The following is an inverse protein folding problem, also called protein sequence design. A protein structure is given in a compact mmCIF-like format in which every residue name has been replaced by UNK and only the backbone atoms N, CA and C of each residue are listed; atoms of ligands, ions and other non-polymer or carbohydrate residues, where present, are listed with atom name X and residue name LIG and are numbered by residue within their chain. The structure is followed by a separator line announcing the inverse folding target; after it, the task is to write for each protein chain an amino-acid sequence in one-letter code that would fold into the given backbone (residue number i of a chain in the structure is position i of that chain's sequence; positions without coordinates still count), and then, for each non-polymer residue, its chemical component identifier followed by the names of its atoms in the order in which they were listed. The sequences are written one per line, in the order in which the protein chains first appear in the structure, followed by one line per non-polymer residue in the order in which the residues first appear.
data_IF_550665355276
#
_entry.id   IF_550665355276
#
_cell.length_a   1.000
_cell.length_b   1.000
_cell.length_c   1.000
_cell.angle_alpha   90.00
_cell.angle_beta   90.00
_cell.angle_gamma   90.00
#
_symmetry.space_group_name_H-M   'P 1'
#
loop_
_entity.id
_entity.type
_entity.pdbx_description
1 polymer ?
#
# COMPACT_ATOMS: atom_id res chain seq x y z
N UNK A 1 17.08 7.17 33.72
CA UNK A 1 17.27 7.08 32.19
C UNK A 1 18.00 5.28 31.93
N UNK A 2 19.42 5.75 32.28
CA UNK A 2 20.05 4.49 32.08
C UNK A 2 19.39 3.23 32.93
N UNK A 3 18.89 3.09 34.06
CA UNK A 3 18.44 1.94 34.55
C UNK A 3 17.39 1.12 33.69
N UNK A 4 16.59 2.20 33.03
CA UNK A 4 15.43 1.42 32.41
C UNK A 4 15.55 1.13 30.95
N UNK A 5 16.79 1.47 30.70
CA UNK A 5 17.46 0.95 29.18
C UNK A 5 18.06 -0.25 29.66
N UNK A 6 18.89 -0.52 30.51
CA UNK A 6 19.21 -1.90 30.87
C UNK A 6 18.38 -3.15 31.37
N UNK A 7 17.14 -2.73 31.90
CA UNK A 7 16.15 -3.21 32.04
C UNK A 7 15.47 -3.85 30.94
N UNK A 8 15.35 -3.12 29.65
CA UNK A 8 14.80 -2.89 28.50
C UNK A 8 15.65 -3.95 27.78
N UNK A 9 16.70 -4.18 27.99
CA UNK A 9 17.94 -4.81 27.16
C UNK A 9 17.87 -5.81 27.45
N UNK A 10 17.73 -6.21 28.98
CA UNK A 10 17.63 -7.29 29.52
C UNK A 10 16.50 -8.61 29.43
N UNK A 11 15.29 -7.96 29.27
CA UNK A 11 14.19 -8.21 28.69
C UNK A 11 14.17 -8.54 27.56
N UNK A 12 14.41 -8.16 26.80
CA UNK A 12 14.95 -8.33 25.22
C UNK A 12 16.11 -9.54 24.88
N UNK A 13 16.92 -9.68 26.16
CA UNK A 13 18.16 -10.99 25.69
C UNK A 13 17.19 -12.23 26.82
N UNK A 14 16.60 -11.62 27.74
CA UNK A 14 16.04 -12.84 27.97
C UNK A 14 14.76 -13.86 27.10
N UNK A 15 14.05 -12.83 25.94
CA UNK A 15 13.34 -13.45 25.60
C UNK A 15 14.16 -13.72 24.54
N UNK A 16 15.16 -13.61 23.86
CA UNK A 16 15.95 -14.48 22.94
C UNK A 16 16.49 -15.64 23.52
N UNK A 17 16.99 -15.74 24.54
CA UNK A 17 17.05 -17.11 25.08
C UNK A 17 16.29 -18.42 25.35
N UNK A 18 14.73 -17.46 25.94
CA UNK A 18 13.56 -18.70 25.66
C UNK A 18 12.98 -18.88 24.18
N UNK A 19 13.26 -18.22 23.37
CA UNK A 19 12.95 -18.73 21.75
C UNK A 19 14.13 -19.71 21.03
N UNK A 20 15.08 -19.51 21.12
CA UNK A 20 16.68 -20.74 21.07
C UNK A 20 15.90 -22.45 21.50
N UNK A 21 15.56 -21.97 22.41
CA UNK A 21 14.67 -23.59 22.74
C UNK A 21 13.73 -24.61 22.17
N UNK A 22 12.91 -24.06 21.59
CA UNK A 22 11.79 -24.46 20.77
C UNK A 22 11.78 -24.44 19.39
N UNK A 23 13.29 -24.15 18.82
CA UNK A 23 13.36 -24.08 16.83
C UNK A 23 13.65 -25.55 16.35
N UNK A 24 12.84 -26.62 16.61
CA UNK A 24 13.31 -27.65 16.36
C UNK A 24 12.10 -28.55 14.18
N UNK A 25 11.23 -27.28 14.35
CA UNK A 25 10.60 -27.54 13.28
C UNK A 25 11.66 -26.45 12.06
N UNK A 26 12.10 -27.24 10.88
CA UNK A 26 12.54 -26.80 9.60
C UNK A 26 11.58 -26.07 9.26
N UNK A 27 11.70 -25.14 8.94
CA UNK A 27 10.58 -24.50 7.79
C UNK A 27 10.37 -24.85 6.40
N UNK A 28 10.29 -25.89 5.33
CA UNK A 28 11.00 -26.05 4.44
C UNK A 28 10.87 -25.22 3.69
N UNK A 29 10.71 -24.22 3.19
CA UNK A 29 10.89 -22.52 2.64
C UNK A 29 11.50 -21.80 3.56
N UNK A 30 12.70 -21.35 3.84
CA UNK A 30 13.73 -20.02 4.23
C UNK A 30 13.05 -18.65 3.48
N UNK A 31 11.78 -18.21 2.44
CA UNK A 31 10.98 -17.50 1.62
C UNK A 31 9.87 -17.47 2.28
N UNK A 32 9.02 -16.60 2.30
CA UNK A 32 7.78 -16.26 2.03
C UNK A 32 7.23 -14.79 1.01
N UNK A 33 6.36 -15.24 0.58
CA UNK A 33 5.26 -14.02 -0.22
C UNK A 33 4.08 -14.29 0.36
N UNK A 34 3.17 -13.03 -0.03
CA UNK A 34 2.09 -12.41 0.72
C UNK A 34 1.27 -11.29 -0.59
N UNK A 35 0.46 -11.84 -0.77
CA UNK A 35 -0.41 -10.23 -1.26
C UNK A 35 -1.83 -10.08 -0.70
N UNK A 36 -1.86 -9.03 -0.21
CA UNK A 36 -3.09 -8.80 0.17
C UNK A 36 -3.87 -7.40 -0.02
N UNK A 37 -4.93 -7.28 -0.15
CA UNK A 37 -5.95 -5.97 0.23
C UNK A 37 -5.56 -4.88 1.33
N UNK A 38 -5.22 -4.10 1.14
CA UNK A 38 -4.98 -2.73 2.31
C UNK A 38 -6.39 -2.31 2.21
N UNK A 39 -6.55 -1.62 3.55
CA UNK A 39 -7.39 -0.12 3.62
C UNK A 39 -6.48 0.53 4.55
N UNK A 40 -5.48 1.85 3.71
CA UNK A 40 -4.91 2.97 4.52
C UNK A 40 -5.85 4.03 5.10
N UNK A 41 -5.63 4.32 6.25
CA UNK A 41 -6.28 5.30 6.97
C UNK A 41 -5.13 6.25 7.31
N UNK A 42 -5.85 7.58 6.49
CA UNK A 42 -4.75 8.82 6.73
C UNK A 42 -4.81 9.02 8.27
N UNK A 43 -3.81 9.57 9.04
CA UNK A 43 -3.81 9.81 10.53
C UNK A 43 -3.46 10.82 10.98
N UNK A 44 -3.74 11.88 11.97
CA UNK A 44 -2.99 13.36 12.14
C UNK A 44 -3.49 14.30 11.03
N UNK A 45 -2.39 15.24 10.72
CA UNK A 45 -2.24 16.02 9.73
C UNK A 45 -2.66 15.53 8.51
N UNK A 46 -2.55 14.82 8.11
CA UNK A 46 -2.80 13.88 6.73
C UNK A 46 -4.29 13.51 6.73
N UNK A 47 -4.89 12.81 8.00
CA UNK A 47 -6.45 13.09 7.73
C UNK A 47 -7.48 14.01 7.78
N UNK A 48 -7.09 15.43 8.36
CA UNK A 48 -7.68 16.72 8.20
C UNK A 48 -7.78 17.10 6.83
N UNK A 49 -6.70 16.71 6.29
CA UNK A 49 -6.53 16.54 4.53
C UNK A 49 -6.91 15.92 4.08
N UNK A 50 -6.92 14.81 4.09
CA UNK A 50 -7.74 13.40 3.42
C UNK A 50 -8.42 13.15 4.06
N UNK A 51 -10.00 13.55 4.10
CA UNK A 51 -11.11 12.79 4.74
C UNK A 51 -11.62 11.42 4.32
N UNK A 52 -10.73 10.57 3.51
CA UNK A 52 -11.35 9.30 3.14
C UNK A 52 -10.60 7.91 3.45
N UNK A 53 -10.36 7.05 3.49
CA UNK A 53 -9.50 5.78 3.67
C UNK A 53 -9.10 5.48 1.85
N UNK A 54 -7.93 5.23 2.07
CA UNK A 54 -7.46 4.40 0.93
C UNK A 54 -7.57 3.27 0.76
N UNK A 55 -7.82 2.53 -0.51
CA UNK A 55 -7.89 1.15 -0.68
C UNK A 55 -6.62 0.87 -1.94
N UNK A 56 -6.51 -0.59 -1.76
CA UNK A 56 -5.02 -0.41 -1.90
C UNK A 56 -4.79 -2.00 -2.26
N UNK A 57 -3.53 -2.17 -2.61
CA UNK A 57 -2.76 -3.77 -2.59
C UNK A 57 -1.34 -3.73 -1.69
N UNK A 58 -1.10 -4.77 -1.30
CA UNK A 58 0.30 -4.77 -0.08
C UNK A 58 0.99 -6.16 -1.14
N UNK A 59 2.17 -5.95 -1.58
CA UNK A 59 2.98 -7.08 -1.56
C UNK A 59 3.88 -7.18 -1.00
N UNK A 60 3.98 -8.28 -0.06
CA UNK A 60 5.40 -8.39 0.77
C UNK A 60 6.23 -9.98 0.93
N UNK A 61 7.20 -9.82 0.68
CA UNK A 61 8.17 -11.17 0.36
C UNK A 61 9.16 -11.06 1.72
N UNK A 62 9.99 -12.12 1.90
CA UNK A 62 11.16 -11.84 2.45
C UNK A 62 12.03 -13.40 2.50
N UNK A 63 12.86 -13.33 3.17
CA UNK A 63 13.35 -14.84 3.67
C UNK A 63 13.65 -14.75 5.18
N UNK A 64 13.73 -15.89 5.78
CA UNK A 64 14.06 -16.15 7.42
C UNK A 64 15.65 -16.71 7.37
N UNK A 65 15.99 -15.75 8.25
CA UNK A 65 17.72 -15.29 8.25
C UNK A 65 18.09 -16.84 9.02
N UNK A 66 19.19 -17.80 8.68
CA UNK A 66 19.61 -18.87 8.91
C UNK A 66 18.31 -19.91 9.62
N UNK A 67 17.14 -20.00 9.03
CA UNK A 67 16.44 -20.83 9.36
C UNK A 67 15.55 -20.19 10.94
N UNK A 68 16.15 -19.00 11.03
CA UNK A 68 15.30 -18.75 12.58
C UNK A 68 13.90 -17.95 12.64
N UNK A 69 13.86 -17.31 13.75
CA UNK A 69 12.96 -16.64 13.69
C UNK A 69 12.71 -15.03 13.50
N UNK A 70 13.86 -14.69 12.80
CA UNK A 70 13.90 -13.45 12.13
C UNK A 70 13.72 -13.42 11.04
N UNK A 71 13.06 -12.93 9.95
CA UNK A 71 13.47 -12.85 8.60
C UNK A 71 13.43 -11.09 8.04
N UNK A 72 13.90 -10.95 7.22
CA UNK A 72 14.32 -9.92 6.29
C UNK A 72 13.52 -9.85 5.09
N UNK A 73 13.07 -8.38 4.60
CA UNK A 73 12.01 -8.40 3.73
C UNK A 73 11.52 -7.03 3.24
N UNK A 74 10.89 -7.18 2.54
CA UNK A 74 10.59 -5.78 1.98
C UNK A 74 8.78 -5.75 1.63
N UNK A 75 8.56 -4.77 1.72
CA UNK A 75 6.75 -4.82 1.17
C UNK A 75 6.70 -3.24 0.26
N UNK A 76 5.63 -3.26 -0.38
CA UNK A 76 5.01 -2.41 -1.81
C UNK A 76 3.60 -1.78 -1.43
N UNK A 77 3.00 -0.92 -0.91
CA UNK A 77 1.87 -0.82 -0.92
C UNK A 77 1.52 0.05 -1.89
N UNK A 78 0.65 0.12 -2.81
CA UNK A 78 0.00 0.61 -3.85
C UNK A 78 -1.76 1.06 -2.71
N UNK A 79 -2.10 2.60 -2.80
CA UNK A 79 -3.14 2.94 -1.85
C UNK A 79 -3.74 4.29 -3.44
N UNK A 80 -5.12 3.76 -3.21
CA UNK A 80 -5.51 5.17 -3.78
C UNK A 80 -6.75 5.78 -2.73
N UNK A 81 -6.55 6.95 -1.98
CA UNK A 81 -7.50 7.98 -1.57
C UNK A 81 -8.22 8.99 -1.88
N UNK A 82 -8.23 9.15 -3.42
CA UNK A 82 -9.16 10.49 -3.75
C UNK A 82 -9.17 10.19 -5.00
N UNK A 83 -10.53 10.53 -5.50
CA UNK A 83 -10.83 10.51 -6.93
C UNK A 83 -11.70 11.19 -7.74
N UNK A 84 -11.52 11.96 -8.47
CA UNK A 84 -12.73 13.07 -9.19
C UNK A 84 -12.58 12.98 -10.92
N UNK A 85 -14.07 12.39 -10.83
CA UNK A 85 -14.39 12.54 -12.72
C UNK A 85 -15.57 13.63 -12.80
N UNK A 86 -14.77 14.52 -13.90
CA UNK A 86 -15.98 15.20 -14.35
C UNK A 86 -15.94 15.08 -16.16
N UNK A 87 -16.95 15.30 -16.65
CA UNK A 87 -17.23 15.19 -18.84
C UNK A 87 -17.06 16.67 -18.95
N UNK A 88 -15.84 16.66 -19.83
CA UNK A 88 -15.76 17.94 -21.00
C UNK A 88 -16.33 18.05 -21.92
N UNK A 89 -16.59 18.97 -22.51
CA UNK A 89 -16.79 19.18 -24.27
C UNK A 89 -15.22 18.94 -24.71
N UNK A 90 -14.95 17.93 -25.85
CA UNK A 90 -14.20 17.60 -26.89
C UNK A 90 -13.83 19.15 -27.41
N UNK A 91 -14.78 19.51 -27.81
CA UNK A 91 -14.51 21.08 -28.56
C UNK A 91 -15.87 22.66 -27.80
N UNK A 92 -14.60 23.43 -28.07
CA UNK A 92 -15.25 24.55 -27.80
C UNK A 92 -16.51 25.11 -28.58
N UNK A 93 -16.76 24.44 -29.70
CA UNK A 93 -17.73 24.83 -30.57
C UNK A 93 -18.71 23.84 -30.99
N UNK A 94 -18.61 22.66 -30.51
CA UNK A 94 -19.71 21.32 -30.00
C UNK A 94 -19.65 20.89 -29.15
N UNK A 95 -20.90 20.70 -27.94
CA UNK A 95 -21.04 19.71 -27.20
C UNK A 95 -21.52 18.37 -27.21
N UNK A 96 -21.18 18.10 -28.40
CA UNK A 96 -21.88 16.66 -29.65
C UNK A 96 -20.74 15.60 -28.89
N UNK A 97 -19.57 16.15 -28.21
CA UNK A 97 -18.58 15.17 -28.22
C UNK A 97 -17.99 15.47 -26.62
N UNK A 98 -18.20 14.34 -25.61
CA UNK A 98 -17.96 14.44 -24.42
C UNK A 98 -16.81 13.41 -23.87
N UNK A 99 -15.97 13.87 -23.26
CA UNK A 99 -14.43 13.32 -22.48
C UNK A 99 -14.81 13.43 -21.44
N UNK A 100 -14.21 12.21 -20.64
CA UNK A 100 -14.30 12.03 -19.32
C UNK A 100 -12.90 11.83 -18.91
N UNK A 101 -12.34 13.24 -17.98
CA UNK A 101 -11.30 13.59 -17.29
C UNK A 101 -11.59 12.92 -15.61
N UNK A 102 -10.52 11.77 -15.28
CA UNK A 102 -10.83 11.50 -14.24
C UNK A 102 -9.48 11.45 -13.28
N UNK A 103 -9.53 12.69 -12.03
CA UNK A 103 -7.93 12.42 -11.53
C UNK A 103 -8.30 11.67 -10.61
N UNK A 104 -6.69 10.67 -10.33
CA UNK A 104 -6.62 10.18 -8.94
C UNK A 104 -5.49 10.59 -8.34
N UNK A 105 -5.78 10.40 -6.78
CA UNK A 105 -4.65 10.67 -5.86
C UNK A 105 -4.38 9.55 -5.20
N UNK A 106 -2.98 8.65 -4.88
CA UNK A 106 -2.55 7.59 -4.36
C UNK A 106 -1.16 8.01 -4.01
N UNK A 107 -1.12 6.59 -3.30
CA UNK A 107 0.08 6.71 -2.78
C UNK A 107 0.81 5.80 -2.61
N UNK A 108 2.11 5.16 -2.70
CA UNK A 108 2.62 4.14 -2.95
C UNK A 108 4.17 4.23 -1.66
N UNK A 109 4.29 3.37 -0.79
CA UNK A 109 4.84 2.94 0.18
C UNK A 109 5.90 1.50 -0.32
N UNK A 110 7.59 1.88 0.00
CA UNK A 110 8.66 1.02 -0.30
C UNK A 110 9.18 0.89 1.07
N UNK A 111 9.15 -0.30 1.48
CA UNK A 111 9.47 -0.32 2.84
C UNK A 111 9.95 -1.70 3.20
N UNK A 112 11.25 -1.73 2.96
CA UNK A 112 12.47 -2.62 3.67
C UNK A 112 11.69 -2.90 5.30
N UNK A 113 12.45 -4.06 5.85
CA UNK A 113 12.10 -4.37 6.74
C UNK A 113 12.46 -5.63 7.54
N UNK A 114 12.35 -5.36 9.16
CA UNK A 114 12.77 -7.06 9.94
C UNK A 114 11.36 -7.57 10.70
N UNK A 115 11.33 -8.51 10.53
CA UNK A 115 10.09 -9.48 10.63
C UNK A 115 10.59 -10.25 11.86
N UNK A 116 11.15 -10.33 13.26
CA UNK A 116 10.88 -11.28 14.50
C UNK A 116 9.50 -12.22 13.78
N UNK A 117 9.35 -13.55 14.17
CA UNK A 117 7.90 -14.23 14.51
C UNK A 117 8.32 -15.25 15.17
N UNK A 118 7.20 -15.30 16.15
CA UNK A 118 6.72 -16.47 17.46
C UNK A 118 5.90 -17.39 16.99
N UNK A 119 5.90 -18.64 16.50
CA UNK A 119 5.35 -20.25 16.21
C UNK A 119 4.11 -19.97 17.79
N UNK A 120 3.02 -20.01 17.39
CA UNK A 120 2.35 -20.67 18.51
C UNK A 120 1.13 -21.61 18.00
N UNK A 121 1.56 -23.43 18.18
CA UNK A 121 0.69 -23.92 17.68
C UNK A 121 0.74 -23.62 16.21
N UNK A 122 -0.54 -23.78 15.56
CA UNK A 122 -0.85 -23.36 14.37
C UNK A 122 -0.67 -21.73 13.83
N UNK A 123 -0.84 -20.81 14.62
CA UNK A 123 -0.24 -19.84 14.13
C UNK A 123 0.83 -19.01 14.27
N UNK A 124 1.07 -17.78 13.70
CA UNK A 124 2.79 -17.24 13.66
C UNK A 124 2.22 -15.81 13.82
N UNK A 125 2.58 -15.30 15.19
CA UNK A 125 2.74 -14.03 15.42
C UNK A 125 3.61 -13.23 14.90
N UNK A 126 3.48 -12.43 14.74
CA UNK A 126 5.05 -11.38 13.69
C UNK A 126 4.81 -10.06 14.02
N UNK A 127 5.91 -9.43 14.48
CA UNK A 127 6.06 -7.88 14.93
C UNK A 127 6.95 -7.26 13.06
N UNK A 128 6.48 -6.02 13.02
CA UNK A 128 7.22 -6.00 12.00
C UNK A 128 8.55 -4.13 12.28
N UNK A 129 9.25 -4.36 11.80
CA UNK A 129 9.73 -2.77 11.82
C UNK A 129 10.19 -2.69 10.82
N UNK A 130 10.18 -1.69 10.29
CA UNK A 130 10.29 -0.87 8.99
C UNK A 130 10.53 0.57 8.80
N UNK A 131 11.15 0.84 7.91
CA UNK A 131 11.56 2.38 6.82
C UNK A 131 11.58 2.32 5.87
N UNK A 132 11.54 3.63 4.93
CA UNK A 132 11.64 3.63 3.30
C UNK A 132 11.12 4.57 3.09
N UNK A 133 10.00 4.87 1.92
CA UNK A 133 10.31 5.71 1.38
C UNK A 133 8.53 6.03 0.61
N UNK A 134 7.59 6.83 0.65
CA UNK A 134 6.59 7.15 0.50
C UNK A 134 6.63 8.32 -0.75
N UNK A 135 6.09 7.91 -2.08
CA UNK A 135 5.69 8.48 -3.28
C UNK A 135 4.10 8.54 -2.90
N UNK A 136 3.24 10.05 -3.30
CA UNK A 136 2.45 10.38 -3.19
C UNK A 136 2.38 11.16 -4.93
N UNK A 137 1.41 10.87 -5.71
CA UNK A 137 0.97 10.97 -6.78
C UNK A 137 -0.21 11.57 -6.99
N UNK A 138 -0.46 12.34 -8.22
CA UNK A 138 -1.81 12.62 -8.60
C UNK A 138 -2.02 12.62 -10.01
N UNK A 139 -2.42 11.61 -10.62
CA UNK A 139 -2.87 11.56 -11.81
C UNK A 139 -3.92 11.66 -12.63
N UNK A 140 -3.95 12.40 -13.73
CA UNK A 140 -5.23 12.75 -14.58
C UNK A 140 -5.39 11.79 -15.92
N UNK A 141 -6.38 10.97 -16.12
CA UNK A 141 -6.44 10.28 -17.34
C UNK A 141 -8.15 10.84 -18.22
N UNK A 142 -7.87 11.33 -19.41
CA UNK A 142 -9.21 11.89 -20.45
C UNK A 142 -9.31 10.25 -21.00
N UNK A 143 -10.44 10.05 -21.44
CA UNK A 143 -11.53 8.92 -22.08
C UNK A 143 -12.19 9.75 -22.83
N UNK A 144 -12.54 8.83 -23.65
CA UNK A 144 -14.26 9.34 -24.75
C UNK A 144 -15.24 8.62 -23.95
N UNK A 145 -15.97 8.77 -23.52
CA UNK A 145 -17.16 8.06 -23.29
C UNK A 145 -17.87 7.53 -23.67
N UNK A 146 -17.67 7.37 -25.02
CA UNK A 146 -18.66 6.50 -25.98
C UNK A 146 -17.78 5.03 -26.31
N UNK A 147 -16.65 4.96 -25.55
CA UNK A 147 -15.81 3.45 -25.96
C UNK A 147 -16.12 2.99 -24.43
N UNK A 148 -16.78 3.58 -23.34
CA UNK A 148 -16.77 2.98 -21.68
C UNK A 148 -18.07 2.32 -22.06
N UNK A 149 -19.33 2.25 -23.02
CA UNK A 149 -20.30 1.80 -23.57
C UNK A 149 -20.21 0.49 -24.68
N UNK A 150 -19.19 0.49 -25.36
CA UNK A 150 -18.77 -0.03 -26.49
C UNK A 150 -18.14 -1.55 -25.61
N UNK A 151 -18.80 -2.68 -25.98
CA UNK A 151 -18.19 -3.93 -25.26
C UNK A 151 -16.87 -4.37 -26.23
N UNK A 152 -15.77 -3.65 -26.00
CA UNK A 152 -14.39 -3.93 -26.05
C UNK A 152 -14.23 -4.81 -26.66
N UNK A 153 -13.91 -5.31 -27.96
CA UNK A 153 -13.33 -6.34 -28.71
C UNK A 153 -12.03 -6.86 -27.86
N UNK A 154 -12.23 -8.25 -27.71
CA UNK A 154 -10.39 -8.77 -27.03
C UNK A 154 -9.16 -8.36 -27.60
N UNK A 155 -9.61 -8.05 -28.63
CA UNK A 155 -7.81 -8.00 -29.65
C UNK A 155 -7.81 -6.77 -29.99
N UNK A 156 -8.25 -5.32 -29.69
CA UNK A 156 -7.70 -4.12 -29.58
C UNK A 156 -6.96 -3.73 -28.32
N UNK A 157 -5.71 -4.00 -28.19
CA UNK A 157 -4.28 -3.80 -27.01
C UNK A 157 -4.11 -1.94 -27.36
N UNK A 158 -5.11 -1.59 -27.22
CA UNK A 158 -5.27 0.14 -27.30
C UNK A 158 -5.97 0.13 -26.35
N UNK A 159 -5.20 0.79 -24.76
CA UNK A 159 -6.14 1.34 -23.87
C UNK A 159 -6.90 2.67 -24.00
N UNK A 160 -7.97 2.80 -23.55
CA UNK A 160 -9.07 3.57 -24.17
C UNK A 160 -9.00 4.95 -23.63
N UNK A 161 -7.36 5.42 -23.77
CA UNK A 161 -6.77 6.96 -22.59
C UNK A 161 -6.59 7.41 -24.38
N UNK A 162 -7.22 8.64 -24.12
CA UNK A 162 -6.88 9.99 -25.08
C UNK A 162 -5.55 10.13 -24.50
N UNK A 163 -5.71 10.69 -23.00
CA UNK A 163 -4.32 10.84 -22.65
C UNK A 163 -3.97 10.64 -21.19
N UNK A 164 -2.39 10.46 -20.80
CA UNK A 164 -2.75 9.90 -19.41
C UNK A 164 -1.39 11.43 -19.20
N UNK A 165 -1.59 11.82 -17.76
CA UNK A 165 -0.47 12.76 -17.60
C UNK A 165 -0.21 12.59 -15.81
N UNK A 166 0.96 12.90 -15.31
CA UNK A 166 0.57 12.84 -13.92
C UNK A 166 0.85 14.57 -13.65
N UNK A 167 0.14 15.36 -12.57
CA UNK A 167 0.02 16.32 -12.23
C UNK A 167 1.22 16.77 -11.42
N UNK A 168 0.68 15.73 -9.96
CA UNK A 168 1.80 15.88 -8.90
C UNK A 168 2.28 15.00 -8.59
N UNK A 169 3.31 15.03 -8.12
CA UNK A 169 4.15 13.88 -7.21
C UNK A 169 5.25 14.86 -6.35
N UNK A 170 5.15 13.77 -5.08
CA UNK A 170 6.47 14.10 -4.21
C UNK A 170 6.26 13.31 -3.49
N UNK A 171 7.69 12.88 -2.23
CA UNK A 171 7.57 12.03 -1.84
C UNK A 171 8.41 12.77 -0.50
N UNK A 172 8.24 11.80 0.74
CA UNK A 172 9.26 11.82 2.05
C UNK A 172 9.17 10.05 2.23
N UNK A 173 10.31 10.33 3.92
CA UNK A 173 10.40 9.06 4.33
C UNK A 173 9.93 8.54 4.76
N UNK A 174 9.33 6.94 5.61
CA UNK A 174 8.46 6.79 6.57
C UNK A 174 9.24 5.67 7.04
N UNK A 175 8.36 5.70 8.60
CA UNK A 175 8.81 4.57 9.52
C UNK A 175 7.64 4.30 9.94
N UNK A 176 8.16 2.55 10.58
CA UNK A 176 7.01 2.76 11.94
C UNK A 176 7.23 0.90 12.30
N UNK A 177 5.89 0.51 12.48
CA UNK A 177 6.19 -0.97 12.93
C UNK A 177 4.82 -1.40 12.67
N UNK A 178 4.81 -2.91 12.77
CA UNK A 178 3.26 -3.63 12.11
C UNK A 178 3.31 -5.06 12.89
N UNK A 179 1.96 -5.20 13.51
CA UNK A 179 1.41 -6.57 14.04
C UNK A 179 0.81 -7.55 13.10
N UNK A 180 1.17 -9.01 13.39
CA UNK A 180 0.09 -9.12 12.18
C UNK A 180 0.25 -11.05 12.75
N UNK A 181 -0.38 -11.54 12.56
CA UNK A 181 -1.08 -13.12 12.45
C UNK A 181 -0.52 -13.97 11.02
N UNK A 182 -0.31 -15.04 10.74
CA UNK A 182 -0.31 -16.33 10.06
C UNK A 182 -1.03 -17.45 10.52
N UNK A 183 -1.75 -17.73 9.83
CA UNK A 183 -2.15 -19.04 9.54
C UNK A 183 -2.20 -20.00 9.04
N UNK A 184 -2.08 -21.11 8.95
CA UNK A 184 -2.08 -22.21 7.23
C UNK A 184 -3.04 -22.62 7.26
N UNK A 185 -3.95 -22.15 6.03
CA UNK A 185 -5.49 -22.61 5.78
C UNK A 185 -5.46 -23.90 5.10
N UNK A 186 -3.98 -24.15 4.17
CA UNK A 186 -3.89 -25.57 4.21
C UNK A 186 -2.59 -25.83 3.98
N UNK A 187 -1.83 -26.60 4.93
CA UNK A 187 -0.99 -27.43 5.28
C UNK A 187 -0.03 -28.14 4.04
N UNK A 188 0.86 -28.09 3.66
CA UNK A 188 1.90 -28.36 2.65
C UNK A 188 1.52 -29.69 2.54
N UNK A 189 1.65 -30.13 1.23
CA UNK A 189 1.35 -31.54 0.84
C UNK A 189 3.10 -32.09 0.78
N UNK A 190 3.44 -33.27 0.77
CA UNK A 190 4.27 -33.90 0.19
C UNK A 190 4.01 -34.35 -1.51
N UNK A 191 4.80 -33.81 -2.11
CA UNK A 191 4.78 -34.07 -3.55
C UNK A 191 5.31 -35.41 -3.88
N UNK A 192 5.31 -36.46 -4.96
CA UNK A 192 5.64 -37.28 -5.57
C UNK A 192 7.01 -37.42 -5.68
N UNK A 193 7.67 -36.64 -5.53
CA UNK A 193 9.24 -36.12 -5.85
C UNK A 193 9.70 -36.09 -4.40
N UNK A 194 9.01 -36.60 -3.26
CA UNK A 194 9.25 -36.01 -1.75
C UNK A 194 9.72 -34.79 -1.40
N UNK A 195 9.49 -34.04 -2.78
CA UNK A 195 9.30 -32.09 -2.07
C UNK A 195 8.27 -31.70 -1.63
N UNK A 196 8.50 -31.34 -0.61
CA UNK A 196 7.02 -30.14 0.89
C UNK A 196 6.81 -28.77 -0.22
N UNK A 197 5.73 -29.03 -0.87
CA UNK A 197 4.46 -27.76 -1.47
C UNK A 197 4.69 -26.96 -0.52
N UNK A 198 4.93 -25.80 -0.81
CA UNK A 198 4.60 -24.49 0.23
C UNK A 198 3.28 -24.57 1.10
N UNK A 199 3.04 -24.35 2.05
CA UNK A 199 1.31 -24.11 2.64
C UNK A 199 0.80 -22.77 1.98
N UNK A 200 -0.40 -22.74 1.98
CA UNK A 200 -1.66 -21.61 1.72
C UNK A 200 -1.69 -21.12 2.63
N UNK A 201 -1.45 -19.33 3.30
CA UNK A 201 -1.45 -18.72 4.47
C UNK A 201 -2.44 -17.68 4.39
N UNK A 202 -3.17 -17.35 5.39
CA UNK A 202 -4.11 -16.62 5.49
C UNK A 202 -2.73 -15.65 6.38
N UNK A 203 -3.21 -14.03 5.81
CA UNK A 203 -1.77 -13.21 6.88
C UNK A 203 -3.08 -11.95 6.87
N UNK A 204 -2.86 -11.86 8.18
CA UNK A 204 -4.00 -9.99 9.03
C UNK A 204 -2.53 -9.47 9.64
N UNK A 205 -2.53 -8.50 8.95
CA UNK A 205 -1.33 -6.94 9.66
C UNK A 205 -2.05 -6.10 9.66
N UNK A 206 -1.48 -5.37 11.07
CA UNK A 206 -1.88 -4.33 11.48
C UNK A 206 -0.82 -3.78 11.28
N UNK A 207 -0.84 -2.20 10.38
CA UNK A 207 0.82 -1.52 10.62
C UNK A 207 0.40 0.35 10.37
N UNK A 208 1.19 0.85 11.68
CA UNK A 208 1.58 2.53 11.37
C UNK A 208 2.56 2.44 10.95
N UNK A 209 2.17 4.01 10.43
CA UNK A 209 3.34 4.35 9.50
C UNK A 209 3.38 5.85 10.03
N UNK A 210 4.35 6.21 10.15
CA UNK A 210 4.79 7.58 10.22
C UNK A 210 5.58 8.02 9.53
N UNK A 211 4.86 9.22 8.56
CA UNK A 211 5.25 9.65 7.35
C UNK A 211 5.89 11.03 7.82
N UNK A 212 6.55 11.02 6.78
CA UNK A 212 7.56 12.54 7.01
C UNK A 212 6.64 13.11 6.39
N UNK A 213 7.09 14.75 6.02
CA UNK A 213 6.32 16.06 5.55
C UNK A 213 6.26 15.73 3.90
N UNK A 214 5.27 15.82 3.65
CA UNK A 214 5.62 16.10 1.89
C UNK A 214 3.92 16.64 0.98
N UNK A 215 4.44 17.17 0.06
CA UNK A 215 3.19 17.75 -0.50
C UNK A 215 2.06 16.48 -1.15
N UNK A 216 0.85 16.85 -1.53
CA UNK A 216 -0.12 16.80 -2.40
C UNK A 216 -1.29 17.11 -2.39
N UNK A 217 -1.99 16.28 -3.63
CA UNK A 217 -3.25 17.35 -3.94
C UNK A 217 -4.27 15.94 -3.52
N UNK A 218 -5.55 16.52 -2.95
CA UNK A 218 -6.34 15.73 -2.62
C UNK A 218 -7.26 15.88 -3.83
N UNK A 219 -7.44 15.15 -5.00
CA UNK A 219 -8.53 14.65 -6.04
C UNK A 219 -10.15 14.99 -5.24
N UNK A 220 -10.08 14.18 -4.13
CA UNK A 220 -11.73 13.74 -3.25
C UNK A 220 -12.34 15.36 -2.77
N UNK A 221 -11.18 16.40 -2.54
CA UNK A 221 -11.46 17.53 -1.67
C UNK A 221 -11.80 18.90 -2.15
N UNK A 222 -13.04 19.42 -1.83
CA UNK A 222 -13.60 20.86 -2.64
C UNK A 222 -11.88 21.62 -2.65
N UNK A 223 -11.83 22.04 -2.99
CA UNK A 223 -10.80 23.52 -3.11
C UNK A 223 -9.34 23.05 -3.24
N UNK A 224 -8.70 21.84 -3.59
CA UNK A 224 -7.68 20.87 -4.02
C UNK A 224 -7.10 21.24 -5.53
N UNK A 225 -8.31 21.17 -6.50
CA UNK A 225 -8.42 21.26 -7.86
C UNK A 225 -9.89 21.93 -8.06
N UNK A 226 -9.32 23.27 -8.67
CA UNK A 226 -10.23 24.44 -8.65
C UNK A 226 -10.68 24.55 -10.58
N UNK A 227 -11.48 24.78 -11.00
CA UNK A 227 -11.70 24.92 -12.11
C UNK A 227 -11.91 26.29 -12.90
N UNK A 228 -11.94 26.72 -13.79
CA UNK A 228 -12.20 28.23 -14.34
C UNK A 228 -13.76 27.64 -14.56
N UNK A 229 -14.67 28.52 -15.00
CA UNK A 229 -15.98 28.82 -15.42
C UNK A 229 -15.68 28.69 -16.93
N UNK A 230 -16.46 27.55 -17.91
CA UNK A 230 -16.44 27.65 -18.74
C UNK A 230 -17.04 28.75 -19.87
N UNK A 231 -17.62 29.57 -19.16
CA UNK A 231 -18.41 30.84 -19.51
C UNK A 231 -17.44 31.90 -20.02
N UNK A 232 -16.24 31.78 -19.05
CA UNK A 232 -14.52 32.96 -19.02
C UNK A 232 -13.77 32.39 -19.77
N UNK A 233 -14.06 31.58 -20.24
CA UNK A 233 -12.60 31.46 -21.65
C UNK A 233 -12.39 29.79 -21.39
N UNK A 234 -11.40 29.40 -21.83
CA UNK A 234 -10.51 27.93 -21.51
C UNK A 234 -10.46 27.60 -20.37
N UNK A 235 -11.03 26.03 -20.07
CA UNK A 235 -10.86 25.71 -18.63
C UNK A 235 -9.87 25.71 -18.38
N UNK A 236 -9.03 26.56 -17.22
CA UNK A 236 -8.12 26.60 -16.84
C UNK A 236 -8.09 25.94 -14.80
N UNK A 237 -6.73 24.81 -15.25
CA UNK A 237 -7.14 24.33 -13.90
C UNK A 237 -5.61 24.64 -12.70
N UNK A 238 -6.34 24.91 -11.88
CA UNK A 238 -5.23 25.73 -11.09
C UNK A 238 -5.43 24.67 -9.91
N UNK A 239 -4.15 24.54 -9.46
CA UNK A 239 -3.77 23.34 -8.12
C UNK A 239 -3.70 24.26 -7.03
N UNK A 240 -3.84 22.89 -5.96
CA UNK A 240 -3.63 23.81 -4.16
C UNK A 240 -3.10 22.45 -3.82
N UNK A 241 -1.90 22.16 -4.08
CA UNK A 241 -0.97 21.35 -3.21
C UNK A 241 -1.02 21.61 -1.38
N UNK A 242 -1.17 20.56 -0.88
CA UNK A 242 -1.26 20.87 0.73
C UNK A 242 0.06 20.04 0.78
N UNK A 243 0.48 20.84 1.99
CA UNK A 243 2.00 20.34 2.85
C UNK A 243 1.43 19.72 4.18
N UNK A 244 1.63 18.21 4.51
CA UNK A 244 1.68 18.16 5.52
C UNK A 244 2.51 16.62 6.35
N UNK A 245 2.82 16.17 7.33
CA UNK A 245 3.04 14.69 7.81
C UNK A 245 2.29 13.71 6.97
N UNK A 246 2.45 12.82 6.79
CA UNK A 246 1.56 11.89 6.09
C UNK A 246 1.12 10.46 6.30
N UNK A 247 1.17 10.70 7.89
CA UNK A 247 0.87 9.45 8.64
C UNK A 247 -0.09 8.66 8.05
N UNK A 248 -0.32 7.41 8.48
CA UNK A 248 -0.94 6.12 7.93
C UNK A 248 -1.22 5.44 8.97
N UNK A 249 -2.75 4.72 8.88
CA UNK A 249 -2.54 3.36 10.09
C UNK A 249 -3.23 2.33 8.45
N UNK A 250 -2.84 1.15 8.22
CA UNK A 250 -3.13 0.04 7.41
C UNK A 250 -3.13 -1.39 8.14
N UNK A 251 -4.71 -1.52 7.58
CA UNK A 251 -5.10 -2.73 8.08
C UNK A 251 -5.15 -3.64 7.23
N UNK A 252 -4.38 -4.90 7.09
CA UNK A 252 -4.34 -5.83 5.33
C UNK A 252 -4.72 -6.95 5.57
N UNK A 253 -5.44 -7.83 5.05
CA UNK A 253 -5.99 -9.45 5.14
C UNK A 253 -5.31 -9.64 3.33
N UNK A 254 -4.48 -10.52 3.67
CA UNK A 254 -3.84 -11.48 2.37
C UNK A 254 -3.73 -12.94 2.27
N UNK A 255 -3.22 -13.38 1.12
CA UNK A 255 -3.26 -14.94 0.79
C UNK A 255 -1.22 -14.54 0.71
N UNK A 256 -0.72 -15.86 0.88
CA UNK A 256 0.25 -16.02 1.26
C UNK A 256 0.91 -17.58 0.85
N UNK A 257 2.14 -17.82 1.23
CA UNK A 257 2.57 -19.13 1.11
C UNK A 257 4.29 -18.67 1.98
#
# INVERSE_FOLDING_TARGET
MHKIIKKIIALVLLSWSFTVCQMTSRVPNNVYGTVSLVIAQPQGEFSNNVNRNGLGVNLDGGWYIFNGPVAIGGSVIFAQYGSLSRDIPFSYFSSAITLRETTQSGIVLINPYVRPTIKIGTFNLFLKAFGGYQILTTDTKIQNDDQINQNSNPDEDQPGYIAKSTIFEDGAFNYGYGLGVRFALFPGKIKADGTMSSPTVINLELKWSNGGEARYLNAGKDGSIVFSDPADGPVLTTFFPQKSRTDLFCISVGIGF
#
